data_IF_949586971769
#
_entry.id   IF_949586971769
#
_cell.length_a   1.000
_cell.length_b   1.000
_cell.length_c   1.000
_cell.angle_alpha   90.00
_cell.angle_beta   90.00
_cell.angle_gamma   90.00
#
_symmetry.space_group_name_H-M   'P 1'
#
loop_
_entity.id
_entity.type
_entity.pdbx_description
1 polymer ?
#
# COMPACT_ATOMS: atom_id res chain seq x y z
N UNK A 1 -19.93 48.48 15.35
CA UNK A 1 -20.57 47.13 16.02
C UNK A 1 -21.87 46.74 15.24
N UNK A 2 -22.72 47.21 14.95
CA UNK A 2 -23.97 47.41 14.48
C UNK A 2 -23.74 46.60 12.67
N UNK A 3 -23.22 47.24 11.86
CA UNK A 3 -22.60 47.45 10.50
C UNK A 3 -21.46 46.02 10.35
N UNK A 4 -20.91 45.76 11.63
CA UNK A 4 -20.14 44.73 11.73
C UNK A 4 -21.08 43.13 11.61
N UNK A 5 -22.12 43.07 12.33
CA UNK A 5 -22.90 41.81 13.36
C UNK A 5 -23.90 42.02 12.30
N UNK A 6 -24.41 42.63 10.83
CA UNK A 6 -24.75 42.74 9.65
C UNK A 6 -24.27 41.61 8.17
N UNK A 7 -22.77 42.35 8.28
CA UNK A 7 -22.06 42.03 7.51
C UNK A 7 -21.65 40.39 7.45
N UNK A 8 -21.56 40.17 9.20
CA UNK A 8 -21.12 38.37 9.61
C UNK A 8 -22.91 37.66 8.86
N UNK A 9 -23.50 38.16 9.53
CA UNK A 9 -24.78 37.57 9.53
C UNK A 9 -25.47 37.32 7.91
N UNK A 10 -25.08 38.36 6.65
CA UNK A 10 -25.08 38.50 5.56
C UNK A 10 -24.18 37.19 4.85
N UNK A 11 -22.90 37.04 5.34
CA UNK A 11 -22.16 36.26 4.83
C UNK A 11 -22.15 34.64 5.24
N UNK A 12 -22.93 34.52 6.51
CA UNK A 12 -23.30 33.53 6.71
C UNK A 12 -24.81 32.66 5.71
N UNK A 13 -25.72 33.71 5.80
CA UNK A 13 -26.50 33.34 4.75
C UNK A 13 -26.07 32.96 3.67
N UNK A 14 -25.37 33.81 2.98
CA UNK A 14 -24.58 33.39 1.72
C UNK A 14 -24.10 32.16 1.60
N UNK A 15 -23.63 31.70 3.22
CA UNK A 15 -22.20 30.28 2.91
C UNK A 15 -23.56 29.29 2.84
N UNK A 16 -24.26 29.29 3.86
CA UNK A 16 -25.53 28.49 3.87
C UNK A 16 -26.44 27.95 2.48
N UNK A 17 -26.61 29.09 2.23
CA UNK A 17 -27.39 29.43 0.42
C UNK A 17 -26.34 28.10 -0.57
N UNK A 18 -24.94 28.62 -0.17
CA UNK A 18 -24.39 28.14 -1.19
C UNK A 18 -24.06 26.65 -0.55
N UNK A 19 -24.09 26.26 0.44
CA UNK A 19 -24.20 24.46 1.04
C UNK A 19 -25.30 24.19 0.56
N UNK A 20 -26.46 24.72 0.48
CA UNK A 20 -28.02 23.80 -0.19
C UNK A 20 -28.04 23.75 -1.66
N UNK A 21 -27.42 24.56 -2.24
CA UNK A 21 -27.09 24.63 -3.36
C UNK A 21 -26.02 23.10 -4.15
N UNK A 22 -24.80 23.29 -3.23
CA UNK A 22 -24.04 21.89 -2.95
C UNK A 22 -24.60 20.39 -2.67
N UNK A 23 -25.93 21.01 -2.06
CA UNK A 23 -26.67 19.89 -1.35
C UNK A 23 -27.89 19.45 -2.46
N UNK A 24 -27.68 20.12 -3.78
CA UNK A 24 -28.86 20.20 -4.49
C UNK A 24 -28.91 18.53 -5.07
N UNK A 25 -30.40 17.80 -5.09
CA UNK A 25 -30.44 16.38 -5.18
C UNK A 25 -29.42 16.56 -7.08
N UNK A 26 -30.33 17.14 -7.93
CA UNK A 26 -29.53 17.58 -9.43
C UNK A 26 -28.06 16.93 -9.35
N UNK A 27 -26.84 17.85 -8.40
CA UNK A 27 -25.51 17.73 -8.49
C UNK A 27 -24.93 16.37 -7.97
N UNK A 28 -25.68 15.93 -7.12
CA UNK A 28 -25.37 14.25 -6.58
C UNK A 28 -25.95 13.02 -7.65
N UNK A 29 -26.82 13.12 -8.01
CA UNK A 29 -27.56 12.25 -9.21
C UNK A 29 -26.52 13.13 -10.20
N UNK A 30 -26.06 13.90 -11.06
CA UNK A 30 -25.41 14.03 -11.90
C UNK A 30 -23.91 13.58 -11.69
N UNK A 31 -23.08 13.56 -10.27
CA UNK A 31 -22.19 13.26 -9.95
C UNK A 31 -22.36 11.13 -10.09
N UNK A 32 -23.11 10.93 -9.28
CA UNK A 32 -24.17 9.49 -9.51
C UNK A 32 -24.03 8.58 -10.77
N UNK A 33 -24.63 9.56 -11.88
CA UNK A 33 -24.80 8.88 -13.18
C UNK A 33 -23.54 8.96 -14.01
N UNK A 34 -22.56 9.52 -13.56
CA UNK A 34 -21.47 9.80 -14.29
C UNK A 34 -20.25 8.79 -14.03
N UNK A 35 -20.76 8.91 -12.28
CA UNK A 35 -19.73 7.54 -11.98
C UNK A 35 -20.01 6.12 -12.06
N UNK A 36 -21.67 5.74 -12.71
CA UNK A 36 -22.32 4.75 -13.10
C UNK A 36 -21.74 4.76 -14.47
N UNK A 37 -21.70 5.86 -15.46
CA UNK A 37 -21.39 5.46 -16.97
C UNK A 37 -20.08 5.20 -17.29
N UNK A 38 -19.08 5.97 -16.02
CA UNK A 38 -17.60 5.69 -16.31
C UNK A 38 -17.24 4.10 -15.61
N UNK A 39 -17.69 3.38 -14.43
CA UNK A 39 -17.91 2.38 -14.28
C UNK A 39 -18.20 1.58 -15.59
N UNK A 40 -19.30 1.31 -15.64
CA UNK A 40 -19.70 0.50 -16.88
C UNK A 40 -18.55 0.85 -18.17
N UNK A 41 -18.37 2.13 -19.09
CA UNK A 41 -17.25 1.57 -19.53
C UNK A 41 -15.73 1.43 -19.01
N UNK A 42 -15.86 1.44 -17.88
CA UNK A 42 -14.25 0.78 -17.78
C UNK A 42 -14.47 -1.15 -17.51
N UNK A 43 -15.93 -1.55 -17.19
CA UNK A 43 -16.58 -2.48 -17.46
C UNK A 43 -16.19 -3.40 -18.82
N UNK A 44 -16.67 -2.39 -19.54
CA UNK A 44 -16.46 -3.29 -21.11
C UNK A 44 -15.17 -3.46 -21.82
N UNK A 45 -14.41 -2.00 -21.42
CA UNK A 45 -12.66 -2.30 -21.77
C UNK A 45 -12.27 -3.66 -21.42
N UNK A 46 -12.79 -4.39 -20.26
CA UNK A 46 -12.53 -5.12 -19.87
C UNK A 46 -13.00 -6.35 -20.27
N UNK A 47 -12.92 -6.61 -21.44
CA UNK A 47 -14.15 -7.95 -21.68
C UNK A 47 -13.30 -9.28 -21.40
N UNK A 48 -13.66 -10.16 -20.29
CA UNK A 48 -13.87 -11.71 -20.99
C UNK A 48 -12.67 -12.13 -20.70
N UNK A 49 -11.07 -12.02 -21.28
CA UNK A 49 -10.29 -13.02 -21.68
C UNK A 49 -9.28 -13.15 -20.59
N UNK A 50 -8.96 -11.96 -19.94
CA UNK A 50 -7.98 -11.76 -18.46
C UNK A 50 -8.62 -12.61 -17.72
N UNK A 51 -7.54 -12.98 -16.88
CA UNK A 51 -7.48 -13.98 -15.83
C UNK A 51 -7.99 -13.20 -14.37
N UNK A 52 -7.19 -11.45 -14.88
CA UNK A 52 -7.90 -10.12 -14.08
C UNK A 52 -8.75 -9.22 -14.46
N UNK A 53 -9.64 -9.70 -15.83
CA UNK A 53 -10.87 -8.59 -15.50
C UNK A 53 -11.80 -9.14 -14.21
N UNK A 54 -11.68 -8.22 -12.85
CA UNK A 54 -12.46 -8.06 -12.09
C UNK A 54 -13.93 -7.65 -12.67
N UNK A 55 -14.89 -8.85 -12.66
CA UNK A 55 -15.90 -8.56 -13.35
C UNK A 55 -17.25 -7.52 -12.45
N UNK A 56 -16.48 -7.02 -11.36
CA UNK A 56 -17.94 -5.83 -10.65
C UNK A 56 -16.33 -5.28 -9.39
N UNK A 57 -15.81 -4.26 -9.69
CA UNK A 57 -15.29 -3.35 -8.46
C UNK A 57 -16.53 -2.99 -7.36
N UNK A 58 -16.91 -3.95 -6.48
CA UNK A 58 -17.73 -3.37 -5.19
C UNK A 58 -16.82 -2.69 -4.36
N UNK A 59 -17.15 -0.94 -4.50
CA UNK A 59 -16.83 0.06 -3.29
C UNK A 59 -17.57 -0.25 -1.88
N UNK A 60 -16.67 -1.16 -0.87
CA UNK A 60 -17.68 -0.70 0.07
C UNK A 60 -18.08 0.83 1.05
N UNK A 61 -18.57 1.14 1.60
CA UNK A 61 -18.80 2.03 2.42
C UNK A 61 -17.36 2.12 3.31
N UNK A 62 -16.87 3.32 3.49
CA UNK A 62 -15.44 3.36 4.50
C UNK A 62 -15.92 2.96 5.92
N UNK A 63 -17.26 3.49 6.13
CA UNK A 63 -17.77 3.42 7.23
C UNK A 63 -18.13 2.05 7.77
N UNK A 64 -18.18 1.05 6.81
CA UNK A 64 -18.49 -0.35 6.96
C UNK A 64 -17.26 -1.01 6.84
N UNK A 65 -16.17 -0.20 6.56
CA UNK A 65 -14.91 -0.97 6.64
C UNK A 65 -14.34 -1.57 8.06
N UNK A 66 -14.12 -3.55 7.68
CA UNK A 66 -13.69 -3.98 8.86
C UNK A 66 -12.53 -3.72 8.60
N UNK A 67 -11.86 -3.61 8.00
CA UNK A 67 -10.33 -2.69 7.85
C UNK A 67 -9.67 -2.74 9.44
N UNK A 68 -10.28 -2.00 10.22
CA UNK A 68 -9.76 -1.62 11.45
C UNK A 68 -9.67 -2.79 12.61
N UNK A 69 -10.34 -3.44 12.48
CA UNK A 69 -11.07 -4.56 13.02
C UNK A 69 -9.80 -5.69 12.29
N UNK A 70 -9.76 -5.81 11.37
CA UNK A 70 -8.65 -6.83 10.40
C UNK A 70 -7.35 -6.53 10.65
N UNK A 71 -6.72 -4.99 10.29
CA UNK A 71 -5.46 -5.01 10.63
C UNK A 71 -4.93 -4.62 12.11
N UNK A 72 -6.03 -4.78 13.14
CA UNK A 72 -5.75 -5.06 14.57
C UNK A 72 -5.36 -3.62 14.77
N UNK A 73 -5.75 -2.24 14.36
CA UNK A 73 -5.28 -0.71 14.59
C UNK A 73 -6.84 -0.37 15.44
N UNK A 74 -7.14 -1.05 16.50
CA UNK A 74 -8.42 0.05 17.43
C UNK A 74 -7.97 0.92 18.00
N UNK A 75 -6.86 1.07 18.37
CA UNK A 75 -6.54 2.45 19.05
C UNK A 75 -5.49 3.51 18.04
N UNK A 76 -6.55 4.62 17.87
CA UNK A 76 -5.95 5.50 16.55
C UNK A 76 -4.73 6.47 17.24
N UNK A 77 -4.11 5.83 18.56
CA UNK A 77 -3.11 6.55 18.93
C UNK A 77 -1.97 6.03 18.66
N UNK A 78 -2.37 4.32 18.69
CA UNK A 78 -1.07 3.61 18.60
C UNK A 78 -0.76 3.45 16.92
N UNK A 79 -1.64 3.61 16.23
CA UNK A 79 -1.81 3.93 14.51
C UNK A 79 -1.06 4.59 14.48
N UNK A 80 -1.17 6.36 15.33
CA UNK A 80 -0.16 7.24 14.75
C UNK A 80 0.62 7.32 15.36
N UNK A 81 1.37 6.76 16.18
CA UNK A 81 2.66 6.58 16.29
C UNK A 81 3.53 5.43 15.68
N UNK A 82 2.91 4.52 15.40
CA UNK A 82 3.53 3.19 14.15
C UNK A 82 3.61 4.27 12.55
N UNK A 83 2.87 5.41 12.47
CA UNK A 83 2.59 6.19 11.39
C UNK A 83 3.62 6.99 11.26
N UNK A 84 4.66 7.62 12.57
CA UNK A 84 5.22 8.64 12.83
C UNK A 84 6.94 7.57 12.28
N UNK A 85 6.74 6.33 12.00
CA UNK A 85 8.16 5.68 12.04
C UNK A 85 7.79 4.19 11.50
N UNK A 86 7.53 4.25 10.18
CA UNK A 86 6.58 3.21 9.65
C UNK A 86 7.84 1.80 9.63
N UNK A 87 9.26 2.62 8.63
CA UNK A 87 10.11 0.97 8.95
C UNK A 87 10.62 0.73 9.85
N UNK A 88 10.66 1.36 11.18
CA UNK A 88 10.31 0.59 12.65
C UNK A 88 9.38 -0.24 12.99
N UNK A 89 7.99 0.59 12.91
CA UNK A 89 6.96 -0.43 13.29
C UNK A 89 7.30 -1.82 12.36
N UNK A 90 7.50 -1.23 10.83
CA UNK A 90 8.04 -2.51 10.02
C UNK A 90 8.44 -4.09 10.34
N UNK A 91 9.99 -3.02 11.24
CA UNK A 91 10.81 -3.69 11.53
C UNK A 91 10.12 -4.99 12.95
N UNK A 92 9.46 -4.39 13.95
CA UNK A 92 9.11 -4.88 14.77
C UNK A 92 8.11 -5.90 14.14
N UNK A 93 7.33 -5.65 13.74
CA UNK A 93 6.17 -6.17 13.15
C UNK A 93 7.08 -7.96 12.67
N UNK A 94 8.26 -7.42 11.86
CA UNK A 94 9.06 -9.08 11.30
C UNK A 94 9.63 -9.24 12.07
N UNK A 95 10.14 -9.05 13.26
CA UNK A 95 11.00 -9.64 15.06
C UNK A 95 9.72 -10.17 15.15
N UNK A 96 8.32 -10.02 15.80
CA UNK A 96 7.21 -10.49 15.74
C UNK A 96 7.08 -11.97 15.44
N UNK A 97 6.57 -11.60 14.44
CA UNK A 97 5.66 -12.28 12.98
C UNK A 97 6.78 -13.38 12.25
N UNK A 98 7.90 -12.69 11.84
CA UNK A 98 8.64 -13.71 10.92
C UNK A 98 10.09 -14.59 11.57
N UNK A 99 10.58 -15.55 10.61
CA UNK A 99 11.86 -16.10 11.03
C UNK A 99 12.96 -15.26 10.60
N UNK A 100 14.44 -16.18 11.29
CA UNK A 100 15.67 -15.62 10.50
C UNK A 100 15.61 -15.14 9.27
N UNK A 101 14.84 -15.49 8.41
CA UNK A 101 15.28 -15.65 7.11
C UNK A 101 14.42 -14.39 6.43
N UNK A 102 13.43 -14.20 6.81
CA UNK A 102 12.81 -12.87 7.22
C UNK A 102 13.20 -11.71 7.35
N UNK A 103 14.23 -11.60 8.73
CA UNK A 103 14.69 -10.46 9.32
C UNK A 103 15.88 -10.34 8.54
N UNK A 104 16.70 -11.38 7.94
CA UNK A 104 17.53 -11.41 6.83
C UNK A 104 17.20 -10.64 5.92
N UNK A 105 16.09 -10.87 5.52
CA UNK A 105 15.91 -9.76 4.10
C UNK A 105 15.27 -8.39 4.55
N UNK A 106 14.62 -8.41 5.46
CA UNK A 106 14.24 -6.97 6.02
C UNK A 106 15.75 -6.04 6.36
N UNK A 107 16.74 -6.54 6.98
CA UNK A 107 18.28 -5.82 6.84
C UNK A 107 18.78 -5.57 5.59
N UNK A 108 18.86 -6.97 4.80
CA UNK A 108 19.28 -6.27 3.56
C UNK A 108 18.33 -5.36 2.83
N UNK A 109 17.63 -5.28 2.32
CA UNK A 109 16.50 -4.49 1.85
C UNK A 109 16.64 -3.14 2.26
N UNK A 110 16.48 -3.31 3.81
CA UNK A 110 16.72 -1.78 4.64
C UNK A 110 18.21 -1.23 4.37
N UNK A 111 18.67 -1.59 4.73
CA UNK A 111 20.75 -1.61 5.43
C UNK A 111 21.22 -1.81 3.93
N UNK A 112 21.25 -2.75 3.74
CA UNK A 112 22.16 -3.45 2.57
C UNK A 112 21.97 -2.68 1.06
N UNK A 113 23.46 -3.22 0.83
CA UNK A 113 23.74 -2.87 -1.00
C UNK A 113 23.57 -3.83 -1.76
N UNK A 114 22.78 -3.89 -3.31
CA UNK A 114 23.04 -4.64 -3.97
C UNK A 114 24.62 -4.93 -4.46
N UNK A 115 25.17 -6.36 -3.63
CA UNK A 115 26.04 -6.91 -3.86
C UNK A 115 26.36 -8.66 -3.49
N UNK A 116 26.26 -9.75 -4.30
CA UNK A 116 26.66 -10.95 -4.23
C UNK A 116 26.85 -11.27 -2.74
N UNK A 117 28.37 -10.43 -2.20
CA UNK A 117 28.39 -10.57 -0.93
C UNK A 117 27.47 -9.83 0.33
N UNK A 118 26.91 -9.43 0.62
CA UNK A 118 25.71 -8.92 0.84
C UNK A 118 24.07 -9.45 0.83
N UNK A 119 24.31 -10.38 -0.06
CA UNK A 119 22.93 -11.41 -0.01
C UNK A 119 22.36 -11.98 0.95
N UNK A 120 20.84 -12.23 1.74
CA UNK A 120 20.97 -13.31 2.58
C UNK A 120 21.43 -14.47 1.78
N UNK A 121 21.83 -15.25 3.36
CA UNK A 121 22.27 -16.62 2.99
C UNK A 121 21.34 -17.54 2.73
N UNK A 122 20.11 -17.50 3.19
CA UNK A 122 19.41 -18.49 2.04
C UNK A 122 19.10 -18.12 0.41
N UNK A 123 18.91 -16.44 0.66
CA UNK A 123 19.06 -16.34 -1.33
C UNK A 123 20.39 -16.68 -1.83
N UNK A 124 21.47 -16.77 -1.26
CA UNK A 124 22.92 -17.54 -1.78
C UNK A 124 22.63 -18.73 -2.24
N UNK A 125 22.36 -19.72 -1.25
CA UNK A 125 21.55 -21.24 -1.17
C UNK A 125 20.67 -21.01 -2.28
N UNK A 126 19.80 -20.26 -2.54
CA UNK A 126 18.58 -20.39 -3.54
C UNK A 126 19.36 -20.13 -5.10
N UNK A 127 19.99 -19.48 -4.70
CA UNK A 127 20.85 -19.06 -6.26
C UNK A 127 21.98 -20.17 -6.76
N UNK A 128 22.28 -21.01 -5.68
CA UNK A 128 23.08 -22.34 -6.15
C UNK A 128 22.56 -23.22 -6.47
N UNK A 129 21.32 -23.93 -5.83
CA UNK A 129 20.64 -24.89 -5.68
C UNK A 129 19.47 -24.28 -7.55
N UNK A 130 19.44 -22.96 -7.96
CA UNK A 130 18.21 -22.59 -8.85
C UNK A 130 17.15 -22.74 -8.75
N UNK A 131 16.94 -22.67 -7.38
CA UNK A 131 15.37 -22.67 -6.92
C UNK A 131 15.51 -21.84 -5.97
N UNK A 132 14.39 -20.58 -6.51
CA UNK A 132 13.71 -19.36 -5.43
C UNK A 132 12.16 -19.58 -5.00
N UNK A 133 11.59 -19.60 -4.26
CA UNK A 133 9.94 -19.41 -3.65
C UNK A 133 9.08 -20.33 -4.28
N UNK A 134 10.08 -21.33 -4.56
CA UNK A 134 9.63 -22.86 -5.26
C UNK A 134 9.21 -22.53 -7.15
N UNK A 135 10.25 -21.56 -7.44
CA UNK A 135 10.17 -21.76 -8.92
C UNK A 135 11.52 -21.65 -9.54
N UNK A 136 12.36 -21.70 -10.47
CA UNK A 136 13.49 -21.85 -10.63
C UNK A 136 14.09 -19.99 -11.07
N UNK A 137 15.32 -20.09 -10.32
CA UNK A 137 16.01 -18.91 -10.46
C UNK A 137 17.93 -18.78 -11.08
N UNK A 138 18.17 -18.13 -12.10
CA UNK A 138 18.99 -17.85 -12.74
C UNK A 138 20.50 -16.82 -11.85
N UNK A 139 21.50 -17.46 -11.91
CA UNK A 139 22.14 -16.43 -11.30
C UNK A 139 22.31 -15.42 -12.39
N UNK A 140 22.08 -13.85 -12.15
CA UNK A 140 21.74 -12.48 -12.47
C UNK A 140 20.61 -12.59 -13.10
N UNK A 141 19.35 -12.92 -12.14
CA UNK A 141 17.76 -13.05 -11.92
C UNK A 141 17.78 -11.91 -10.62
N UNK A 142 18.36 -12.16 -9.54
CA UNK A 142 18.24 -11.62 -8.23
C UNK A 142 18.98 -10.29 -8.37
N UNK A 143 17.95 -8.72 -8.29
CA UNK A 143 18.50 -7.69 -8.22
C UNK A 143 19.71 -7.12 -9.44
N UNK A 144 19.36 -8.02 -10.38
CA UNK A 144 20.85 -7.68 -11.49
C UNK A 144 20.69 -6.53 -12.40
N UNK A 145 21.73 -5.75 -12.54
CA UNK A 145 21.25 -4.71 -13.11
C UNK A 145 21.53 -3.57 -11.77
N UNK A 146 21.68 -3.62 -10.62
CA UNK A 146 21.63 -2.55 -9.58
C UNK A 146 22.53 -3.03 -8.86
N UNK A 147 23.37 -3.25 -9.33
CA UNK A 147 24.88 -3.19 -8.42
C UNK A 147 25.28 -2.29 -7.41
N UNK A 148 25.58 -2.12 -6.75
CA UNK A 148 25.71 -1.14 -5.71
C UNK A 148 25.04 -0.16 -5.11
N UNK A 149 23.76 -0.76 -5.81
CA UNK A 149 22.48 0.36 -5.22
C UNK A 149 22.00 0.30 -4.04
N UNK A 150 21.26 0.96 -3.31
CA UNK A 150 20.71 1.05 -1.83
C UNK A 150 19.26 1.39 -1.59
N UNK A 151 18.76 1.48 -0.60
CA UNK A 151 17.59 1.69 -0.48
C UNK A 151 17.04 3.03 -0.54
N UNK A 152 18.10 4.17 -0.83
CA UNK A 152 17.79 5.34 -0.96
C UNK A 152 17.70 5.47 -2.73
N UNK A 153 18.92 4.87 -3.48
CA UNK A 153 18.45 4.72 -4.61
C UNK A 153 17.32 4.22 -5.74
N UNK A 154 16.93 2.91 -4.65
CA UNK A 154 15.32 2.67 -5.33
C UNK A 154 14.65 3.45 -4.81
N UNK A 155 14.70 4.32 -3.94
CA UNK A 155 13.66 5.17 -3.90
C UNK A 155 13.78 6.57 -4.69
N UNK A 156 14.92 6.98 -4.90
CA UNK A 156 15.31 7.93 -6.38
C UNK A 156 15.40 7.46 -7.61
N UNK A 157 14.72 5.89 -7.89
CA UNK A 157 14.57 5.67 -8.88
C UNK A 157 13.81 5.99 -9.89
N UNK A 158 13.45 6.38 -11.29
CA UNK A 158 12.82 7.34 -11.96
C UNK A 158 11.33 6.65 -11.59
N UNK A 159 11.03 5.64 -11.98
CA UNK A 159 9.56 4.93 -11.30
C UNK A 159 9.09 5.33 -10.32
N UNK A 160 9.93 5.01 -9.20
CA UNK A 160 9.53 5.10 -7.58
C UNK A 160 9.62 6.71 -7.46
N UNK A 161 9.97 7.57 -8.01
CA UNK A 161 10.03 9.12 -8.35
C UNK A 161 8.38 9.83 -8.71
N UNK A 162 8.33 8.83 -9.96
CA UNK A 162 7.28 9.31 -10.54
C UNK A 162 5.65 8.78 -10.13
N UNK A 163 5.66 7.51 -9.19
CA UNK A 163 4.67 7.18 -8.95
C UNK A 163 5.00 7.91 -6.92
N UNK A 164 5.75 8.62 -6.61
CA UNK A 164 5.36 9.65 -5.49
C UNK A 164 5.81 8.17 -4.27
N UNK A 165 7.16 7.31 -4.37
CA UNK A 165 7.03 6.13 -3.55
C UNK A 165 8.09 7.01 -2.45
N UNK A 166 7.50 6.57 -1.12
CA UNK A 166 8.38 7.04 0.10
C UNK A 166 9.01 5.65 0.44
N UNK A 167 10.35 6.10 0.87
CA UNK A 167 11.37 4.49 1.38
C UNK A 167 10.83 3.68 1.77
N UNK A 168 9.71 3.49 2.72
CA UNK A 168 8.51 2.71 3.44
C UNK A 168 7.75 1.50 2.49
N UNK A 169 7.42 2.68 1.43
CA UNK A 169 6.69 1.75 0.33
C UNK A 169 7.58 0.71 -0.59
N UNK A 170 9.12 1.85 -0.69
CA UNK A 170 9.85 0.89 -1.39
C UNK A 170 10.59 -0.05 -0.73
N UNK A 171 10.63 -0.30 0.86
CA UNK A 171 11.21 -1.58 1.59
C UNK A 171 9.79 -2.28 1.67
N UNK A 172 8.91 -2.03 1.52
CA UNK A 172 7.83 -2.86 1.88
C UNK A 172 7.29 -4.10 0.29
N UNK A 173 7.60 -3.30 -0.93
CA UNK A 173 7.43 -3.48 -1.89
C UNK A 173 8.78 -4.64 -2.09
N UNK A 174 9.85 -4.35 -2.17
CA UNK A 174 10.97 -5.23 -2.56
C UNK A 174 10.99 -6.36 -1.59
N UNK A 175 10.43 -6.39 0.20
CA UNK A 175 10.13 -7.05 0.88
C UNK A 175 8.77 -8.07 0.69
N UNK A 176 7.88 -7.81 -0.20
CA UNK A 176 7.19 -8.37 -0.75
C UNK A 176 7.21 -9.69 -1.93
N UNK A 177 8.25 -8.85 -2.66
CA UNK A 177 8.89 -9.41 -3.88
C UNK A 177 9.87 -10.68 -3.39
N UNK A 178 10.25 -10.47 -1.97
CA UNK A 178 11.19 -11.45 -1.32
C UNK A 178 10.76 -13.01 -0.83
N UNK A 179 11.68 -13.86 0.15
CA UNK A 179 11.14 -15.00 0.66
C UNK A 179 9.69 -14.79 1.66
N UNK A 180 9.68 -13.34 2.06
CA UNK A 180 8.99 -12.85 3.24
C UNK A 180 7.49 -12.58 2.50
N UNK A 181 7.06 -12.71 1.39
CA UNK A 181 5.77 -12.45 0.67
C UNK A 181 4.88 -13.49 1.78
N UNK A 182 5.19 -14.22 2.17
CA UNK A 182 4.15 -14.98 3.21
C UNK A 182 3.51 -14.14 4.43
N UNK A 183 4.41 -13.75 4.99
CA UNK A 183 4.11 -12.57 6.48
C UNK A 183 2.86 -11.44 5.33
N UNK A 184 3.33 -11.29 4.06
CA UNK A 184 1.87 -10.35 3.93
C UNK A 184 0.92 -11.27 3.32
N UNK A 185 1.13 -12.36 3.16
CA UNK A 185 0.20 -13.04 1.46
C UNK A 185 -1.32 -13.77 3.22
N UNK A 186 -0.20 -14.28 3.90
CA UNK A 186 -1.20 -15.38 4.97
C UNK A 186 -2.30 -14.79 5.70
N UNK A 187 -2.13 -13.26 6.42
CA UNK A 187 -2.95 -12.52 7.24
C UNK A 187 -4.30 -12.25 6.10
N UNK A 188 -3.87 -11.59 5.05
CA UNK A 188 -4.86 -11.52 3.72
C UNK A 188 -5.70 -12.54 3.42
N UNK A 189 -5.15 -14.07 2.99
CA UNK A 189 -5.89 -14.87 2.64
C UNK A 189 -6.54 -15.83 4.06
N UNK A 190 -6.05 -15.52 5.32
CA UNK A 190 -6.87 -16.15 6.36
C UNK A 190 -7.63 -14.93 7.01
N UNK A 191 -7.90 -14.18 6.94
CA UNK A 191 -9.09 -13.02 7.51
C UNK A 191 -8.44 -12.15 8.83
N UNK A 192 -7.26 -12.05 8.37
CA UNK A 192 -6.58 -11.41 9.93
C UNK A 192 -5.48 -12.25 10.76
N UNK A 193 -4.94 -11.89 11.53
CA UNK A 193 -4.13 -12.50 12.15
C UNK A 193 -5.39 -13.05 12.98
N UNK A 194 -5.55 -14.31 13.46
CA UNK A 194 -6.42 -15.11 13.93
C UNK A 194 -5.12 -15.83 15.46
N UNK A 195 -4.61 -14.64 16.35
CA UNK A 195 -3.66 -14.42 17.59
C UNK A 195 -2.74 -15.72 17.68
N UNK A 196 -1.74 -15.79 17.27
CA UNK A 196 -0.79 -17.12 17.37
C UNK A 196 -0.52 -16.97 19.11
#
# INVERSE_FOLDING_TARGET
>A
AIAAKRREEEERLRLDAALKDAQSPGLHTAVNMVAGALANKVNHMFSKESKYAAVRLILGSPERSDLKECVGLEDPFECAELLKNPLKAMKQEWAAAGGEDDMANFEYVVRGTVSPDEYPAHVTESLQTGVYHGGAIAEGEFDTGHEGMDLRDFVNHEVSRFAGLQEHHVAAIRLYTSSSYPLYNQPMRNGGYELL
#
